data_IF_729127867333
#
_entry.id   IF_729127867333
#
_cell.length_a   1.000
_cell.length_b   1.000
_cell.length_c   1.000
_cell.angle_alpha   90.00
_cell.angle_beta   90.00
_cell.angle_gamma   90.00
#
_symmetry.space_group_name_H-M   'P 1'
#
loop_
_entity.id
_entity.type
_entity.pdbx_description
1 polymer ?
#
# COMPACT_ATOMS: atom_id res chain seq x y z
N UNK A 1 18.58 11.35 19.73
CA UNK A 1 19.62 10.06 19.02
C UNK A 1 18.17 8.80 19.21
N UNK A 2 17.58 9.15 20.57
CA UNK A 2 16.67 7.93 20.43
C UNK A 2 15.65 7.64 20.22
N UNK A 3 15.39 8.84 18.76
CA UNK A 3 13.55 8.68 18.28
C UNK A 3 14.57 8.42 16.68
N UNK A 4 15.55 8.76 16.58
CA UNK A 4 15.88 8.15 15.17
C UNK A 4 16.08 6.73 15.06
N UNK A 5 16.95 6.01 15.93
CA UNK A 5 16.93 4.19 15.84
C UNK A 5 15.65 3.81 15.35
N UNK A 6 14.56 3.84 16.16
CA UNK A 6 13.13 3.04 15.38
C UNK A 6 12.68 3.45 14.32
N UNK A 7 12.97 4.62 13.58
CA UNK A 7 12.61 4.81 12.53
C UNK A 7 13.80 4.82 11.40
N UNK A 8 14.61 4.26 11.44
CA UNK A 8 15.49 3.78 10.54
C UNK A 8 15.37 2.21 10.64
N UNK A 9 15.13 2.03 11.46
CA UNK A 9 14.82 0.29 11.28
C UNK A 9 13.30 0.00 10.75
N UNK A 10 12.61 0.96 11.17
CA UNK A 10 11.20 0.94 10.50
C UNK A 10 11.42 1.02 8.74
N UNK A 11 12.24 2.09 8.02
CA UNK A 11 12.67 2.23 6.98
C UNK A 11 13.23 1.03 6.28
N UNK A 12 14.67 0.62 6.95
CA UNK A 12 15.36 -0.91 6.46
C UNK A 12 13.98 -1.80 6.58
N UNK A 13 13.17 -2.22 7.36
CA UNK A 13 12.48 -3.16 7.50
C UNK A 13 11.55 -3.27 6.04
N UNK A 14 11.27 -1.97 5.82
CA UNK A 14 10.63 -1.65 4.65
C UNK A 14 11.38 -1.56 3.17
N UNK A 15 12.28 -1.24 3.50
CA UNK A 15 13.24 -1.37 2.19
C UNK A 15 13.39 -2.91 1.79
N UNK A 16 13.75 -3.83 3.00
CA UNK A 16 14.13 -5.42 2.71
C UNK A 16 12.85 -6.01 2.36
N UNK A 17 11.69 -5.21 2.64
CA UNK A 17 10.23 -6.14 2.26
C UNK A 17 9.85 -5.65 0.65
N UNK A 18 10.68 -4.77 0.11
CA UNK A 18 10.23 -4.57 -1.01
C UNK A 18 10.71 -5.12 -1.79
N UNK A 19 12.15 -5.42 -1.45
CA UNK A 19 13.06 -6.21 -2.30
C UNK A 19 12.71 -7.73 -2.02
N UNK A 20 12.09 -8.02 -1.12
CA UNK A 20 12.10 -9.65 -1.41
C UNK A 20 10.79 -9.78 -1.78
N UNK A 21 9.69 -8.78 -1.88
CA UNK A 21 8.57 -9.02 -2.91
C UNK A 21 8.93 -9.27 -4.03
N UNK A 22 9.57 -8.15 -4.66
CA UNK A 22 10.71 -8.07 -6.22
C UNK A 22 11.19 -9.29 -6.58
N UNK A 23 12.10 -10.13 -5.46
CA UNK A 23 12.46 -11.69 -5.83
C UNK A 23 11.42 -12.35 -6.08
N UNK A 24 10.23 -12.43 -5.24
CA UNK A 24 9.42 -13.82 -5.18
C UNK A 24 8.69 -13.31 -6.29
N UNK A 25 8.49 -12.18 -6.74
CA UNK A 25 7.43 -12.15 -7.90
C UNK A 25 8.54 -12.60 -9.37
N UNK A 26 9.85 -11.69 -9.22
CA UNK A 26 10.88 -12.14 -10.46
C UNK A 26 11.10 -13.87 -10.71
N UNK A 27 11.14 -14.56 -9.73
CA UNK A 27 11.43 -15.63 -8.82
C UNK A 27 10.02 -16.87 -10.02
N UNK A 28 9.10 -16.27 -10.00
CA UNK A 28 8.08 -17.11 -10.64
C UNK A 28 7.70 -16.14 -12.37
N UNK A 29 7.86 -15.35 -12.27
CA UNK A 29 7.70 -15.05 -13.93
C UNK A 29 7.81 -14.09 -14.49
N UNK A 30 9.17 -13.19 -15.53
CA UNK A 30 9.03 -12.02 -16.00
C UNK A 30 8.11 -11.05 -16.35
N UNK A 31 7.62 -12.18 -16.86
CA UNK A 31 5.93 -11.53 -17.60
C UNK A 31 4.96 -10.58 -16.29
N UNK A 32 5.33 -11.68 -15.24
CA UNK A 32 4.53 -11.23 -13.68
C UNK A 32 4.88 -10.12 -13.46
N UNK A 33 6.09 -10.23 -12.87
CA UNK A 33 6.83 -9.28 -12.67
C UNK A 33 7.21 -7.43 -13.45
N UNK A 34 6.96 -7.72 -14.66
CA UNK A 34 6.70 -7.01 -15.65
C UNK A 34 5.59 -6.16 -15.68
N UNK A 35 4.21 -6.81 -15.56
CA UNK A 35 2.88 -6.59 -15.04
C UNK A 35 2.94 -5.94 -13.75
N UNK A 36 3.31 -6.80 -12.79
CA UNK A 36 3.14 -6.31 -11.24
C UNK A 36 4.30 -4.95 -11.04
N UNK A 37 5.36 -4.39 -11.19
CA UNK A 37 5.98 -3.42 -11.86
C UNK A 37 5.15 -2.15 -12.12
N UNK A 38 5.05 -2.38 -13.38
CA UNK A 38 3.95 -1.21 -14.38
C UNK A 38 2.57 -0.50 -13.26
N UNK A 39 2.13 -1.56 -12.86
CA UNK A 39 0.93 -1.26 -12.08
C UNK A 39 1.24 -1.01 -10.71
N UNK A 40 2.10 -1.08 -9.92
CA UNK A 40 2.78 -0.73 -8.54
C UNK A 40 3.27 0.74 -8.85
N UNK A 41 4.28 0.88 -9.97
CA UNK A 41 4.29 2.71 -10.47
C UNK A 41 3.36 3.25 -10.45
N UNK A 42 2.20 2.72 -11.44
CA UNK A 42 0.92 4.07 -11.21
C UNK A 42 0.16 4.33 -9.63
N UNK A 43 0.48 2.98 -8.83
CA UNK A 43 -0.46 3.08 -7.59
C UNK A 43 0.56 3.70 -6.53
N UNK A 44 2.34 4.07 -7.15
CA UNK A 44 3.22 4.75 -6.12
C UNK A 44 2.98 6.06 -6.03
N UNK A 45 2.64 6.57 -7.19
CA UNK A 45 2.09 7.97 -7.92
C UNK A 45 0.90 8.34 -7.04
N UNK A 46 -0.07 7.59 -6.72
CA UNK A 46 -1.47 7.78 -6.31
C UNK A 46 -1.09 7.86 -4.44
N UNK A 47 -0.31 6.74 -4.27
CA UNK A 47 -0.09 6.64 -2.90
C UNK A 47 0.82 7.91 -2.48
N UNK A 48 1.44 8.27 -3.03
CA UNK A 48 2.86 9.54 -2.97
C UNK A 48 1.61 10.76 -2.62
N UNK A 49 0.83 10.82 -3.43
CA UNK A 49 -0.72 11.87 -2.99
C UNK A 49 -1.16 11.83 -1.91
N UNK A 50 -1.63 10.61 -1.74
CA UNK A 50 -2.22 10.16 -0.13
C UNK A 50 -1.43 10.66 1.18
N UNK A 51 0.01 10.14 0.72
CA UNK A 51 0.72 10.20 1.95
C UNK A 51 0.80 11.60 2.10
N UNK A 52 1.39 12.13 1.18
CA UNK A 52 1.35 13.63 1.22
C UNK A 52 0.27 14.69 1.95
N UNK A 53 -0.61 14.06 1.49
CA UNK A 53 -1.71 14.89 2.59
C UNK A 53 -2.26 14.24 3.86
N UNK A 54 -1.78 13.06 4.32
CA UNK A 54 -1.48 12.72 5.33
C UNK A 54 -0.59 13.11 6.18
N UNK A 55 0.50 13.51 5.98
CA UNK A 55 1.89 14.75 6.49
C UNK A 55 1.15 15.71 7.50
N UNK A 56 0.03 16.19 6.39
CA UNK A 56 -0.89 17.63 7.15
C UNK A 56 -1.33 16.83 8.70
N UNK A 57 -1.33 15.88 9.14
CA UNK A 57 -1.89 15.11 10.07
C UNK A 57 -1.32 15.12 11.37
N UNK A 58 0.02 14.73 10.69
CA UNK A 58 1.60 14.88 11.80
C UNK A 58 1.66 16.37 12.23
N UNK A 59 1.70 17.16 11.29
CA UNK A 59 1.78 18.81 11.99
C UNK A 59 1.04 19.17 12.44
N UNK A 60 -0.15 18.66 12.47
CA UNK A 60 -1.49 19.12 13.49
C UNK A 60 -1.84 18.16 14.79
N UNK A 61 -1.27 16.73 14.57
CA UNK A 61 -0.82 16.42 15.98
C UNK A 61 -0.07 16.91 16.69
N UNK A 62 1.11 17.27 16.37
CA UNK A 62 2.13 17.70 17.34
C UNK A 62 1.88 19.00 17.64
N UNK A 63 1.55 19.87 16.59
CA UNK A 63 1.22 21.30 17.25
C UNK A 63 0.14 20.89 18.52
N UNK A 64 -1.06 20.19 18.42
CA UNK A 64 -1.61 20.14 19.32
C UNK A 64 -1.29 19.36 20.59
N UNK A 65 -0.61 18.08 20.22
CA UNK A 65 0.22 17.73 21.32
C UNK A 65 1.45 18.69 22.12
N UNK A 66 2.19 19.01 21.63
CA UNK A 66 3.29 20.72 22.56
C UNK A 66 2.15 21.46 22.65
N UNK A 67 1.20 21.72 22.67
CA UNK A 67 0.24 22.67 23.81
C UNK A 67 -0.68 21.72 24.64
N UNK A 68 -0.33 20.67 25.06
CA UNK A 68 -1.18 19.60 25.94
C UNK A 68 -2.59 19.81 25.90
N UNK A 69 -2.77 19.88 24.62
CA UNK A 69 -4.48 19.98 24.30
C UNK A 69 -5.10 18.96 23.90
N UNK A 70 -4.68 18.03 24.33
CA UNK A 70 -5.05 16.22 24.43
C UNK A 70 -6.61 16.01 24.03
N UNK A 71 -7.19 16.48 24.20
CA UNK A 71 -8.54 16.62 24.68
C UNK A 71 -9.17 16.63 22.88
N UNK A 72 -8.28 17.65 22.34
CA UNK A 72 -8.44 18.27 20.84
C UNK A 72 -7.92 16.90 19.82
N UNK A 73 -6.75 16.38 20.52
CA UNK A 73 -6.20 15.01 19.75
C UNK A 73 -7.44 14.20 18.67
N UNK A 74 -8.23 13.88 19.68
CA UNK A 74 -9.24 13.03 19.44
C UNK A 74 -10.64 13.51 18.35
N UNK A 75 -10.81 14.64 18.00
CA UNK A 75 -11.59 15.37 17.66
C UNK A 75 -10.97 15.63 16.45
N UNK A 76 -9.82 15.98 16.29
CA UNK A 76 -8.63 15.57 15.19
C UNK A 76 -8.71 14.59 14.50
N UNK A 77 -8.36 13.32 14.93
CA UNK A 77 -8.63 11.86 14.16
C UNK A 77 -9.99 11.82 13.99
N UNK A 78 -10.28 12.00 14.58
CA UNK A 78 -12.02 11.74 13.63
C UNK A 78 -12.31 12.57 12.63
N UNK A 79 -11.56 13.90 12.35
CA UNK A 79 -11.48 14.24 11.45
C UNK A 79 -10.64 13.95 9.71
N UNK A 80 -9.59 13.46 10.37
CA UNK A 80 -8.35 12.97 9.55
C UNK A 80 -8.59 12.16 9.07
N UNK A 81 -9.51 10.88 9.95
CA UNK A 81 -10.36 9.94 9.23
C UNK A 81 -11.24 9.95 8.33
N UNK A 82 -12.03 10.92 8.52
CA UNK A 82 -13.30 11.25 7.68
C UNK A 82 -12.62 12.08 6.21
N UNK A 83 -11.73 13.06 6.65
CA UNK A 83 -10.97 13.68 5.50
C UNK A 83 -10.10 12.84 4.54
N UNK A 84 -9.27 11.66 5.15
CA UNK A 84 -8.30 10.86 4.63
C UNK A 84 -9.29 9.73 3.67
N UNK A 85 -10.78 9.25 4.23
CA UNK A 85 -11.78 8.49 3.33
C UNK A 85 -12.12 9.21 2.64
N UNK A 86 -12.48 10.44 2.28
CA UNK A 86 -12.92 10.71 1.19
C UNK A 86 -11.77 11.24 0.31
N UNK A 87 -10.23 11.20 0.72
CA UNK A 87 -9.45 11.09 -0.11
C UNK A 87 -8.99 9.46 -0.86
N UNK A 88 -9.30 8.82 0.09
CA UNK A 88 -9.36 7.10 -0.69
C UNK A 88 -10.18 6.75 -1.59
N UNK A 89 -11.53 7.41 -1.54
CA UNK A 89 -12.63 7.22 -2.31
C UNK A 89 -12.22 8.09 -3.62
N UNK A 90 -11.72 9.32 -3.91
CA UNK A 90 -11.44 10.30 -4.79
C UNK A 90 -10.42 9.83 -5.23
N UNK A 91 -9.22 9.12 -4.58
CA UNK A 91 -8.31 8.47 -5.15
C UNK A 91 -8.36 7.05 -6.28
N UNK A 92 -9.48 6.33 -5.15
CA UNK A 92 -10.33 5.02 -5.67
C UNK A 92 -10.56 5.12 -7.54
N UNK A 93 -11.44 6.67 -7.51
CA UNK A 93 -12.44 6.28 -8.86
C UNK A 93 -11.37 6.52 -9.92
N UNK A 94 -10.30 8.03 -9.26
CA UNK A 94 -9.39 8.13 -10.16
C UNK A 94 -8.38 6.81 -11.19
N UNK A 95 -8.34 6.16 -10.19
CA UNK A 95 -7.77 4.56 -10.19
C UNK A 95 -8.84 3.63 -11.20
N UNK A 96 -9.70 3.58 -10.85
CA UNK A 96 -10.84 2.94 -11.58
C UNK A 96 -10.99 3.30 -13.18
N UNK A 97 -11.22 5.15 -13.39
CA UNK A 97 -11.24 5.41 -14.55
C UNK A 97 -10.00 4.48 -15.15
N UNK A 98 -8.86 4.88 -14.71
CA UNK A 98 -7.63 4.10 -14.99
C UNK A 98 -7.80 2.79 -15.34
N UNK A 99 -8.30 1.97 -14.72
CA UNK A 99 -8.55 0.47 -15.08
C UNK A 99 -9.07 0.30 -16.13
N UNK A 100 -10.42 0.85 -16.56
CA UNK A 100 -10.77 0.74 -17.84
C UNK A 100 -10.55 1.40 -18.85
N UNK A 101 -9.16 2.34 -19.06
CA UNK A 101 -8.72 2.96 -20.01
C UNK A 101 -7.27 2.50 -19.93
N UNK A 102 -7.10 0.93 -19.35
CA UNK A 102 -5.63 -0.11 -19.01
C UNK A 102 -5.02 -0.03 -20.42
N UNK A 103 -6.17 -0.41 -21.86
CA UNK A 103 -5.97 -1.07 -22.59
C UNK A 103 -5.35 -0.11 -23.94
N UNK A 104 -5.79 0.93 -23.44
CA UNK A 104 -5.17 2.16 -24.66
C UNK A 104 -3.44 2.62 -23.55
N UNK A 105 -3.46 2.25 -22.88
CA UNK A 105 -1.88 3.16 -22.40
C UNK A 105 -0.95 2.19 -23.16
N UNK A 106 -1.30 1.34 -24.53
CA UNK A 106 0.35 1.45 -24.99
C UNK A 106 0.50 -0.01 -24.64
N UNK A 107 0.08 -0.89 -23.58
CA UNK A 107 1.13 -1.78 -23.26
C UNK A 107 0.47 -3.63 -23.67
N UNK A 108 1.78 -3.83 -23.75
CA UNK A 108 1.39 -5.18 -24.74
C UNK A 108 0.37 -6.39 -24.39
N UNK A 109 -0.64 -7.09 -24.94
CA UNK A 109 -1.87 -7.60 -25.18
C UNK A 109 -1.79 -8.34 -24.20
N UNK A 110 -0.83 -9.36 -24.52
CA UNK A 110 -0.23 -10.50 -23.55
C UNK A 110 -0.71 -10.14 -21.85
N UNK A 111 0.20 -8.50 -21.62
CA UNK A 111 0.34 -8.48 -20.13
C UNK A 111 -0.83 -7.87 -19.15
N UNK A 112 -1.61 -7.28 -20.48
CA UNK A 112 -3.48 -6.81 -20.16
C UNK A 112 -4.00 -7.95 -19.37
N UNK A 113 -4.04 -8.91 -19.23
CA UNK A 113 -5.13 -9.71 -17.92
C UNK A 113 -4.05 -10.05 -16.25
N UNK A 114 -2.97 -10.06 -16.50
CA UNK A 114 -2.46 -10.11 -15.40
C UNK A 114 -1.94 -8.49 -14.71
N UNK A 115 -2.01 -7.69 -15.36
CA UNK A 115 -2.18 -6.22 -14.97
C UNK A 115 -3.59 -5.85 -14.44
N UNK A 116 -5.07 -6.68 -15.04
CA UNK A 116 -5.72 -5.95 -14.73
C UNK A 116 -6.15 -7.21 -13.18
N UNK A 117 -5.74 -8.11 -12.86
CA UNK A 117 -5.73 -8.58 -11.76
C UNK A 117 -5.09 -8.42 -10.25
N UNK A 118 -3.63 -7.59 -10.80
CA UNK A 118 -3.17 -7.25 -10.19
C UNK A 118 -3.72 -5.71 -10.00
N UNK A 119 -4.53 -4.82 -10.55
CA UNK A 119 -4.78 -3.52 -10.49
C UNK A 119 -6.08 -3.59 -9.57
N UNK A 120 -6.90 -4.95 -9.63
CA UNK A 120 -8.37 -4.96 -9.00
C UNK A 120 -7.42 -5.03 -7.49
N UNK A 121 -6.90 -6.59 -6.99
CA UNK A 121 -6.24 -6.23 -5.61
C UNK A 121 -5.79 -5.12 -5.05
N UNK A 122 -4.85 -4.27 -6.01
CA UNK A 122 -4.05 -2.76 -5.10
C UNK A 122 -5.29 -2.19 -5.29
N UNK A 123 -6.52 -1.93 -6.21
CA UNK A 123 -7.51 -1.07 -5.94
C UNK A 123 -7.93 -1.00 -4.92
N UNK A 124 -8.38 -2.39 -4.01
CA UNK A 124 -9.32 -2.90 -3.15
C UNK A 124 -8.07 -2.45 -1.58
N UNK A 125 -6.71 -2.64 -2.28
CA UNK A 125 -5.52 -2.20 -0.91
C UNK A 125 -6.02 -0.55 -0.76
N UNK A 126 -6.10 0.11 -1.89
CA UNK A 126 -5.96 1.64 -0.96
C UNK A 126 -6.58 1.77 -0.59
N UNK A 127 -7.97 1.64 0.07
CA UNK A 127 -8.61 2.65 1.17
C UNK A 127 -8.30 2.09 2.70
N UNK A 128 -7.60 0.66 2.78
CA UNK A 128 -6.64 0.03 3.81
C UNK A 128 -5.85 0.89 3.92
N UNK A 129 -4.34 0.69 2.44
CA UNK A 129 -3.44 2.04 3.21
C UNK A 129 -3.49 3.09 3.33
N UNK A 130 -4.81 3.98 3.15
CA UNK A 130 -5.04 5.12 3.18
C UNK A 130 -5.19 5.11 4.80
N UNK A 131 -5.93 4.27 5.45
CA UNK A 131 -6.42 4.42 6.37
C UNK A 131 -5.16 3.95 7.47
N UNK A 132 -4.18 3.02 6.96
CA UNK A 132 -2.86 2.80 7.82
C UNK A 132 -2.41 3.87 7.76
N UNK A 133 -1.70 4.64 7.05
CA UNK A 133 -1.32 5.88 6.87
C UNK A 133 -2.04 7.09 7.67
N UNK A 134 -3.17 7.10 7.88
CA UNK A 134 -3.86 8.06 8.84
C UNK A 134 -3.24 7.94 10.11
N UNK A 135 -3.60 6.44 10.61
CA UNK A 135 -3.06 6.09 12.02
C UNK A 135 -1.56 6.33 12.42
N UNK A 136 -1.01 5.69 11.21
CA UNK A 136 0.75 5.86 11.43
C UNK A 136 1.34 7.36 11.46
N UNK A 137 0.47 8.49 10.60
CA UNK A 137 0.76 9.89 11.07
C UNK A 137 0.64 10.17 12.00
N UNK A 138 -0.48 9.98 12.58
CA UNK A 138 -1.06 9.99 14.42
C UNK A 138 -0.16 9.91 15.34
N UNK A 139 0.74 8.79 15.11
CA UNK A 139 1.30 8.23 15.90
C UNK A 139 2.36 8.74 16.04
N UNK A 140 2.91 9.28 14.62
CA UNK A 140 4.13 9.64 14.39
C UNK A 140 4.28 11.18 15.38
N UNK A 141 2.54 11.89 14.89
CA UNK A 141 2.20 13.63 15.61
C UNK A 141 2.68 13.39 17.25
N UNK A 142 2.20 12.02 17.71
CA UNK A 142 2.27 11.97 19.31
C UNK A 142 3.62 11.82 19.79
N UNK A 143 4.71 11.53 18.85
CA UNK A 143 6.38 11.27 19.27
C UNK A 143 6.22 10.18 19.40
N UNK A 144 5.32 9.20 19.49
CA UNK A 144 5.12 8.01 19.88
C UNK A 144 6.02 6.37 19.17
N UNK A 145 7.29 7.19 18.61
CA UNK A 145 7.70 6.24 17.70
C UNK A 145 8.02 4.91 17.85
N UNK A 146 7.66 3.97 19.07
CA UNK A 146 7.90 2.99 19.47
C UNK A 146 6.30 2.11 18.87
N UNK A 147 5.34 2.97 19.24
CA UNK A 147 4.02 2.37 18.93
C UNK A 147 4.13 2.26 17.08
N UNK A 148 4.27 3.32 16.37
CA UNK A 148 4.58 3.39 15.23
C UNK A 148 5.69 1.96 14.18
N UNK A 149 7.04 2.02 14.90
CA UNK A 149 7.56 1.07 14.56
C UNK A 149 6.91 -0.28 14.71
N UNK A 150 6.28 -0.45 15.67
CA UNK A 150 4.94 -1.98 15.84
C UNK A 150 4.29 -2.23 14.90
N UNK A 151 3.76 -0.97 14.54
CA UNK A 151 3.09 -1.04 13.71
C UNK A 151 3.36 -1.47 12.46
N UNK A 152 4.25 -0.80 11.36
CA UNK A 152 5.28 -1.41 10.55
C UNK A 152 5.79 -2.57 10.91
N UNK A 153 6.14 -3.31 11.69
CA UNK A 153 6.90 -4.54 11.71
C UNK A 153 5.70 -5.59 11.68
N UNK A 154 4.23 -5.03 12.25
CA UNK A 154 3.27 -5.69 12.36
C UNK A 154 2.69 -5.56 10.90
N UNK A 155 2.13 -4.75 9.77
CA UNK A 155 2.22 -4.45 8.96
C UNK A 155 3.04 -5.47 7.32
N UNK A 156 4.28 -5.08 8.05
CA UNK A 156 5.49 -6.14 7.45
C UNK A 156 5.42 -7.42 7.60
N UNK A 157 5.22 -8.02 8.54
CA UNK A 157 4.56 -9.73 8.69
C UNK A 157 3.49 -9.79 8.20
N UNK A 158 2.20 -9.29 8.21
CA UNK A 158 1.42 -9.69 7.40
C UNK A 158 1.76 -9.71 5.99
N UNK A 159 2.36 -8.52 5.22
CA UNK A 159 2.06 -8.56 3.67
C UNK A 159 3.17 -9.49 3.39
N UNK A 160 4.16 -10.16 4.14
CA UNK A 160 4.93 -11.37 3.98
C UNK A 160 4.02 -12.36 3.98
N UNK A 161 3.71 -12.53 5.02
CA UNK A 161 2.56 -14.07 4.66
C UNK A 161 1.60 -14.15 3.95
N UNK A 162 0.88 -12.58 3.66
CA UNK A 162 0.21 -12.41 2.64
C UNK A 162 0.68 -12.84 1.35
N UNK A 163 1.56 -12.37 0.91
CA UNK A 163 2.44 -12.83 -0.50
C UNK A 163 2.94 -14.20 -0.71
N UNK A 164 3.12 -14.94 0.36
CA UNK A 164 3.71 -16.24 0.86
C UNK A 164 2.15 -16.93 0.43
N UNK A 165 0.99 -16.89 1.04
CA UNK A 165 -0.33 -17.43 1.18
C UNK A 165 -0.73 -16.98 -0.56
N UNK A 166 -0.52 -16.04 -0.97
CA UNK A 166 -1.03 -15.98 -2.62
C UNK A 166 -0.43 -15.91 -3.50
N UNK A 167 1.16 -15.99 -3.47
CA UNK A 167 1.90 -16.42 -4.34
C UNK A 167 2.29 -17.79 -4.51
N UNK A 168 2.41 -18.87 -3.78
CA UNK A 168 2.66 -20.17 -3.52
C UNK A 168 1.58 -20.81 -3.42
N UNK A 169 0.20 -20.25 -3.35
CA UNK A 169 -1.53 -20.90 -4.04
C UNK A 169 -1.84 -22.16 -2.76
N UNK A 170 -1.49 -21.51 -1.59
CA UNK A 170 -1.34 -22.83 -0.38
C UNK A 170 -3.35 -22.43 0.23
N UNK A 171 -3.73 -21.18 -0.07
CA UNK A 171 -5.20 -21.13 -0.11
C UNK A 171 -6.31 -22.18 -0.93
N UNK A 172 -5.50 -22.94 -2.19
CA UNK A 172 -6.27 -23.62 -3.17
C UNK A 172 -6.24 -22.53 -3.89
N UNK A 173 -6.21 -21.48 -4.33
CA UNK A 173 -6.37 -20.51 -5.16
C UNK A 173 -5.51 -20.65 -6.81
N UNK A 174 -5.24 -22.38 -6.97
CA UNK A 174 -4.63 -22.75 -8.07
C UNK A 174 -5.24 -22.92 -9.62
N UNK A 175 -6.42 -22.21 -9.53
CA UNK A 175 -7.65 -22.08 -10.29
C UNK A 175 -7.54 -20.96 -11.05
N UNK A 176 -6.80 -19.52 -10.65
CA UNK A 176 -7.05 -18.79 -11.04
C UNK A 176 -5.70 -18.36 -11.70
N UNK A 177 -4.84 -19.08 -11.61
CA UNK A 177 -3.54 -18.75 -12.93
C UNK A 177 -3.26 -19.86 -14.20
N UNK A 178 -4.56 -21.10 -14.05
CA UNK A 178 -4.57 -22.07 -15.01
C UNK A 178 -5.44 -22.11 -15.88
N UNK A 179 -6.67 -21.30 -15.99
CA UNK A 179 -7.89 -21.54 -17.01
C UNK A 179 -7.90 -20.70 -18.13
N UNK A 180 -6.67 -19.87 -18.86
CA UNK A 180 -6.50 -19.69 -20.03
C UNK A 180 -5.51 -20.16 -20.83
N UNK A 181 -6.18 -21.18 -21.18
CA UNK A 181 -5.67 -22.07 -22.75
C UNK A 181 -4.45 -21.77 -23.33
N UNK A 182 -3.07 -22.74 -22.82
CA UNK A 182 -2.93 -23.16 -24.49
C UNK A 182 -2.73 -25.01 -24.79
N UNK A 183 -4.40 -25.03 -25.41
CA UNK A 183 -4.54 -26.02 -25.74
C UNK A 183 -3.10 -25.65 -27.50
N UNK A 184 -2.24 -27.02 -27.09
CA UNK A 184 -1.64 -26.81 -28.79
C UNK A 184 -2.50 -28.15 -29.27
N UNK A 185 -2.22 -27.34 -30.62
CA UNK A 185 -2.99 -28.26 -31.27
C UNK A 185 -1.64 -28.51 -32.68
#
# INVERSE_FOLDING_TARGET
TYLGVPIIIGQLGNLILNFADTLMIGHHSTKELAAAAFVNNMFTLVIIFAVGFTYAITALVGTLYGQEKTHRIGELMKSAVAANTCMAVFLSAIMWVLYINLGNLGQPEELLPLMRSYFVIQLVSLPFVCWFNTFRQFTDGITDTRVAMWILIGGNIMNVFGNWVLIYGHLGMDDFSYHNGYCHG
#
